data_IF_858704237142
#
_entry.id   IF_858704237142
#
_cell.length_a   1.000
_cell.length_b   1.000
_cell.length_c   1.000
_cell.angle_alpha   90.00
_cell.angle_beta   90.00
_cell.angle_gamma   90.00
#
_symmetry.space_group_name_H-M   'P 1'
#
loop_
_entity.id
_entity.type
_entity.pdbx_description
1 polymer ?
#
# COMPACT_ATOMS: atom_id res chain seq x y z
N UNK A 1 -19.28 53.29 -31.22
CA UNK A 1 -19.09 52.08 -31.87
C UNK A 1 -18.17 51.49 -31.35
N UNK A 2 -17.54 51.86 -30.11
CA UNK A 2 -17.11 51.31 -29.21
C UNK A 2 -17.06 50.40 -27.69
N UNK A 3 -18.20 50.72 -27.42
CA UNK A 3 -18.74 49.83 -26.43
C UNK A 3 -18.86 48.45 -26.53
N UNK A 4 -19.54 47.86 -27.73
CA UNK A 4 -19.83 46.34 -27.99
C UNK A 4 -17.96 45.54 -27.82
N UNK A 5 -17.10 46.10 -28.27
CA UNK A 5 -16.10 45.47 -28.11
C UNK A 5 -15.67 44.68 -26.74
N UNK A 6 -15.76 46.15 -25.92
CA UNK A 6 -15.16 45.67 -24.33
C UNK A 6 -15.98 44.65 -24.35
N UNK A 7 -17.61 44.81 -23.93
CA UNK A 7 -17.90 43.24 -23.72
C UNK A 7 -18.30 42.06 -24.08
N UNK A 8 -17.75 42.33 -24.87
CA UNK A 8 -17.28 40.59 -25.76
C UNK A 8 -15.93 40.30 -25.33
N UNK A 9 -15.21 41.05 -25.33
CA UNK A 9 -13.74 40.51 -24.86
C UNK A 9 -13.64 40.52 -23.62
N UNK A 10 -14.57 40.95 -22.21
CA UNK A 10 -14.81 40.92 -21.29
C UNK A 10 -15.84 39.36 -20.89
N UNK A 11 -16.67 39.02 -21.65
CA UNK A 11 -17.45 37.60 -21.78
C UNK A 11 -16.51 36.71 -22.14
N UNK A 12 -15.36 36.56 -23.23
CA UNK A 12 -14.43 36.08 -23.51
C UNK A 12 -13.40 35.72 -22.27
N UNK A 13 -12.84 36.39 -21.27
CA UNK A 13 -12.02 36.91 -20.50
C UNK A 13 -12.65 36.20 -19.00
N UNK A 14 -13.99 36.20 -18.78
CA UNK A 14 -14.51 35.64 -17.86
C UNK A 14 -15.00 33.92 -18.22
N UNK A 15 -15.35 33.31 -19.48
CA UNK A 15 -14.90 32.39 -20.00
C UNK A 15 -14.12 31.51 -19.89
N UNK A 16 -12.91 32.09 -20.27
CA UNK A 16 -11.67 31.56 -19.65
C UNK A 16 -10.83 31.82 -17.95
N UNK A 17 -11.67 32.11 -17.50
CA UNK A 17 -11.45 32.48 -16.12
C UNK A 17 -12.07 31.06 -15.43
N UNK A 18 -13.60 30.98 -15.94
CA UNK A 18 -14.13 29.85 -15.47
C UNK A 18 -13.94 28.49 -15.71
N UNK A 19 -13.13 28.44 -17.52
CA UNK A 19 -12.73 26.79 -17.38
C UNK A 19 -11.31 26.89 -16.42
N UNK A 20 -10.67 27.44 -16.41
CA UNK A 20 -9.50 27.36 -15.23
C UNK A 20 -10.21 26.96 -14.20
N UNK A 21 -11.29 27.26 -13.50
CA UNK A 21 -11.43 26.60 -12.10
C UNK A 21 -11.74 25.02 -11.99
N UNK A 22 -12.01 24.67 -13.15
CA UNK A 22 -13.00 23.57 -13.36
C UNK A 22 -11.57 21.77 -13.63
N UNK A 23 -10.27 22.28 -13.04
CA UNK A 23 -9.29 21.09 -13.10
C UNK A 23 -8.86 21.52 -12.05
N UNK A 24 -9.83 20.82 -10.74
CA UNK A 24 -9.46 20.79 -9.18
C UNK A 24 -9.07 19.19 -9.52
N UNK A 25 -7.56 19.44 -9.13
CA UNK A 25 -6.61 17.73 -9.22
C UNK A 25 -7.31 16.59 -8.88
N UNK A 26 -7.68 15.63 -9.36
CA UNK A 26 -8.41 14.54 -9.11
C UNK A 26 -7.62 14.33 -7.78
N UNK A 27 -8.49 14.27 -6.62
CA UNK A 27 -7.67 13.79 -5.33
C UNK A 27 -6.12 13.16 -5.08
N UNK A 28 -5.60 14.22 -4.89
CA UNK A 28 -3.90 13.93 -4.24
C UNK A 28 -4.11 13.14 -3.24
N UNK A 29 -3.65 11.77 -3.42
CA UNK A 29 -3.81 10.45 -2.62
C UNK A 29 -3.41 11.14 -1.14
N UNK A 30 -4.03 10.70 0.12
CA UNK A 30 -3.66 11.15 1.02
C UNK A 30 -2.42 10.20 1.56
N UNK A 31 -1.32 10.70 1.33
CA UNK A 31 -0.59 9.37 1.76
C UNK A 31 -0.74 9.30 3.45
N UNK A 32 -0.76 9.87 3.95
CA UNK A 32 -1.05 9.22 5.74
C UNK A 32 -2.27 8.42 5.87
N UNK A 33 -3.53 8.75 5.18
CA UNK A 33 -4.60 7.88 5.31
C UNK A 33 -4.08 6.38 4.77
N UNK A 34 -3.46 6.43 3.14
CA UNK A 34 -2.82 5.21 2.67
C UNK A 34 -2.11 4.32 3.70
N UNK A 35 -1.05 5.01 4.39
CA UNK A 35 -0.44 4.21 4.67
C UNK A 35 -1.31 3.77 6.52
N UNK A 36 -2.05 4.54 6.84
CA UNK A 36 -2.52 3.90 7.87
C UNK A 36 -3.35 2.95 7.55
N UNK A 37 -4.15 2.08 6.20
CA UNK A 37 -4.57 1.34 5.94
C UNK A 37 -3.60 0.59 5.83
N UNK A 38 -2.62 0.54 5.41
CA UNK A 38 -1.67 -0.95 4.86
C UNK A 38 -1.16 -0.64 6.17
N UNK A 39 -0.54 -0.32 7.10
CA UNK A 39 -0.31 -0.61 8.40
C UNK A 39 -1.09 -1.23 9.45
N UNK A 40 -2.82 -0.79 9.49
CA UNK A 40 -4.05 -1.78 10.23
C UNK A 40 -4.06 -3.36 9.07
N UNK A 41 -4.14 -3.47 7.92
CA UNK A 41 -3.93 -4.19 7.31
C UNK A 41 -3.07 -5.07 7.47
N UNK A 42 -1.94 -4.89 7.30
CA UNK A 42 -0.82 -5.65 8.03
C UNK A 42 -0.97 -6.14 9.63
N UNK A 43 -0.95 -5.21 10.46
CA UNK A 43 -1.24 -5.78 11.88
C UNK A 43 -2.42 -7.00 11.93
N UNK A 44 -3.89 -6.81 11.23
CA UNK A 44 -4.60 -7.73 11.39
C UNK A 44 -4.86 -8.69 10.35
N UNK A 45 -4.03 -8.84 9.37
CA UNK A 45 -3.50 -9.83 8.54
C UNK A 45 -2.57 -10.98 8.71
N UNK A 46 -1.40 -10.14 8.87
CA UNK A 46 -0.37 -10.93 9.15
C UNK A 46 0.54 -10.88 10.50
N UNK A 47 0.10 -10.28 12.04
CA UNK A 47 0.72 -10.26 12.75
C UNK A 47 -0.54 -11.15 13.76
N UNK A 48 -1.79 -10.51 13.56
CA UNK A 48 -2.93 -10.92 14.32
C UNK A 48 -4.22 -12.29 13.28
N UNK A 49 -3.28 -12.41 12.32
CA UNK A 49 -4.03 -13.62 11.26
C UNK A 49 -5.43 -13.58 11.49
N UNK A 50 -5.90 -12.17 11.62
CA UNK A 50 -7.22 -11.74 11.52
C UNK A 50 -7.77 -11.34 9.97
N UNK A 51 -7.80 -12.84 8.94
CA UNK A 51 -8.38 -12.26 7.79
C UNK A 51 -9.52 -11.31 7.49
N UNK A 52 -10.67 -12.14 8.29
CA UNK A 52 -11.85 -11.29 8.46
C UNK A 52 -12.10 -9.20 8.37
N UNK A 53 -10.93 -9.15 9.62
CA UNK A 53 -10.74 -7.77 10.06
C UNK A 53 -9.27 -7.02 8.81
N UNK A 54 -8.45 -8.07 8.39
CA UNK A 54 -7.64 -7.29 7.08
C UNK A 54 -8.46 -7.16 5.61
N UNK A 55 -9.45 -8.18 5.50
CA UNK A 55 -10.51 -7.97 4.39
C UNK A 55 -11.18 -6.68 4.44
N UNK A 56 -11.31 -6.11 5.26
CA UNK A 56 -11.96 -5.03 5.21
C UNK A 56 -11.44 -3.68 4.22
N UNK A 57 -9.88 -3.84 4.35
CA UNK A 57 -9.36 -2.68 3.47
C UNK A 57 -8.73 -3.03 1.81
N UNK A 58 -8.83 -4.41 1.59
CA UNK A 58 -9.12 -4.86 0.14
C UNK A 58 -10.34 -3.96 -0.62
N UNK A 59 -10.19 -3.48 -1.78
CA UNK A 59 -10.51 -3.38 -2.54
C UNK A 59 -11.71 -4.35 -3.53
N UNK A 60 -12.51 -4.20 -4.43
CA UNK A 60 -13.23 -5.03 -5.18
C UNK A 60 -12.03 -6.28 -5.87
N UNK A 61 -11.24 -5.90 -6.07
CA UNK A 61 -10.02 -6.99 -6.56
C UNK A 61 -8.92 -6.69 -5.90
N UNK A 62 -7.96 -7.57 -5.61
CA UNK A 62 -6.57 -7.87 -5.13
C UNK A 62 -5.80 -8.90 -6.21
N UNK A 63 -4.70 -7.98 -6.71
CA UNK A 63 -3.87 -8.85 -7.61
C UNK A 63 -2.61 -9.24 -6.70
N UNK A 64 -1.96 -10.30 -6.95
CA UNK A 64 -1.26 -10.93 -5.71
C UNK A 64 0.35 -10.81 -6.71
N UNK A 65 1.18 -10.59 -6.79
CA UNK A 65 2.79 -10.68 -7.71
C UNK A 65 3.57 -11.39 -7.00
N UNK A 66 3.53 -12.03 -5.89
CA UNK A 66 4.44 -13.10 -4.72
C UNK A 66 4.10 -14.20 -5.83
N UNK A 67 5.13 -14.71 -6.26
CA UNK A 67 4.72 -15.73 -6.96
C UNK A 67 4.66 -16.95 -6.38
N UNK A 68 4.86 -17.13 -4.46
CA UNK A 68 4.39 -18.16 -3.84
C UNK A 68 3.05 -17.94 -3.23
N UNK A 69 2.34 -17.04 -3.57
CA UNK A 69 1.11 -16.88 -3.05
C UNK A 69 -0.05 -16.78 -4.09
N UNK A 70 -0.87 -17.78 -4.09
CA UNK A 70 -2.32 -17.21 -4.85
C UNK A 70 -2.93 -16.32 -4.56
N UNK A 71 -3.31 -16.48 -5.95
CA UNK A 71 -3.90 -14.70 -6.58
C UNK A 71 -5.46 -14.54 -5.87
N UNK A 72 -5.31 -13.31 -6.03
CA UNK A 72 -7.25 -13.00 -5.26
C UNK A 72 -6.99 -12.59 -3.82
N UNK A 73 -8.36 -12.51 -3.19
CA UNK A 73 -8.55 -12.24 -1.87
C UNK A 73 -8.65 -13.45 -1.22
N UNK A 74 -9.46 -14.31 -1.86
CA UNK A 74 -9.26 -15.49 -1.47
C UNK A 74 -8.11 -16.71 -1.49
N UNK A 75 -7.07 -15.98 -2.31
CA UNK A 75 -5.75 -16.90 -2.01
C UNK A 75 -5.05 -16.19 -1.00
N UNK A 76 -5.59 -15.08 -0.74
CA UNK A 76 -4.72 -14.33 0.29
C UNK A 76 -5.55 -14.61 1.79
N UNK A 77 -6.48 -15.16 1.40
CA UNK A 77 -7.46 -16.10 2.89
C UNK A 77 -7.15 -17.43 3.58
N UNK A 78 -6.44 -17.74 2.70
CA UNK A 78 -6.16 -19.89 2.37
C UNK A 78 -4.54 -19.19 2.99
N UNK A 79 -3.67 -17.89 2.56
CA UNK A 79 -2.40 -17.74 3.02
C UNK A 79 -2.44 -17.32 4.66
N UNK A 80 -3.23 -16.53 5.53
CA UNK A 80 -3.54 -16.19 6.45
C UNK A 80 -4.11 -17.85 7.11
N UNK A 81 -4.89 -18.54 6.28
CA UNK A 81 -5.47 -19.59 7.36
C UNK A 81 -3.81 -20.36 7.25
N UNK A 82 -3.48 -21.17 6.39
CA UNK A 82 -1.53 -21.44 6.35
C UNK A 82 -0.92 -21.02 7.50
N UNK A 83 -0.64 -19.41 7.42
CA UNK A 83 0.33 -18.98 8.09
C UNK A 83 -0.29 -19.00 9.88
N UNK A 84 -1.61 -19.44 10.68
CA UNK A 84 -2.13 -19.47 11.32
C UNK A 84 -2.27 -21.00 11.94
N UNK A 85 -2.25 -22.08 11.20
CA UNK A 85 -1.95 -23.42 11.57
C UNK A 85 -0.63 -23.28 11.42
N UNK A 86 0.24 -23.14 10.56
CA UNK A 86 2.17 -23.80 10.62
C UNK A 86 2.67 -22.72 11.26
N UNK A 87 2.98 -21.43 11.50
CA UNK A 87 3.45 -20.47 11.91
C UNK A 87 2.69 -19.70 12.88
N UNK A 88 2.04 -20.08 14.48
CA UNK A 88 1.17 -19.10 14.73
C UNK A 88 1.90 -18.08 15.60
N UNK A 89 3.25 -18.37 15.49
CA UNK A 89 4.13 -17.23 16.29
C UNK A 89 4.73 -16.35 15.53
N UNK A 90 4.54 -16.84 14.20
CA UNK A 90 5.18 -15.65 13.64
C UNK A 90 4.64 -14.00 13.43
N UNK A 91 5.77 -13.26 13.07
CA UNK A 91 5.39 -11.96 13.63
C UNK A 91 6.39 -10.67 12.21
N UNK A 92 5.79 -9.95 12.38
CA UNK A 92 6.47 -9.34 10.82
C UNK A 92 6.52 -7.67 11.77
N UNK A 93 7.83 -7.16 11.68
CA UNK A 93 7.61 -5.37 12.51
C UNK A 93 8.33 -5.07 11.15
N UNK A 94 7.12 -3.78 10.90
CA UNK A 94 7.43 -2.51 10.29
C UNK A 94 8.48 -1.33 10.63
N UNK A 95 9.71 -1.38 9.79
CA UNK A 95 10.77 -0.99 10.13
C UNK A 95 10.70 0.54 9.67
N UNK A 96 10.10 0.59 8.50
CA UNK A 96 10.49 1.70 7.68
C UNK A 96 8.83 2.12 7.20
N UNK A 97 8.06 2.83 6.82
CA UNK A 97 6.66 3.23 5.93
C UNK A 97 7.03 4.46 5.05
N UNK A 98 6.82 4.01 3.46
CA UNK A 98 7.19 5.09 2.71
C UNK A 98 5.78 5.10 1.67
N UNK A 99 5.46 6.13 1.29
CA UNK A 99 3.87 6.22 0.85
C UNK A 99 4.43 7.56 -0.69
N UNK A 100 3.89 7.11 -1.79
CA UNK A 100 4.06 8.14 -3.08
C UNK A 100 2.59 7.80 -3.71
N UNK A 101 1.93 9.18 -4.19
CA UNK A 101 0.79 8.56 -4.79
C UNK A 101 -0.24 7.52 -4.43
N UNK A 102 -0.51 6.54 -4.95
CA UNK A 102 -1.30 5.75 -4.38
C UNK A 102 -0.61 4.34 -3.99
N UNK A 103 0.77 4.53 -3.85
CA UNK A 103 1.72 3.54 -3.13
C UNK A 103 2.02 3.82 -2.41
N UNK A 104 2.07 2.21 -1.24
CA UNK A 104 2.58 2.65 0.22
C UNK A 104 3.87 1.74 0.17
N UNK A 105 5.48 1.77 0.33
CA UNK A 105 6.29 0.50 0.64
C UNK A 105 6.52 0.56 2.11
N UNK A 106 6.66 -0.57 2.27
CA UNK A 106 7.23 -1.02 3.84
C UNK A 106 8.31 -1.90 3.71
N UNK A 107 9.46 -1.38 4.37
CA UNK A 107 10.44 -2.42 5.10
C UNK A 107 10.34 -2.96 6.29
N UNK A 108 10.41 -4.52 5.90
CA UNK A 108 9.69 -5.11 7.33
C UNK A 108 10.90 -6.21 7.51
N UNK A 109 10.85 -7.24 9.26
CA UNK A 109 11.13 -8.01 9.29
C UNK A 109 10.48 -8.66 9.39
N UNK A 110 10.52 -9.75 9.02
CA UNK A 110 9.52 -11.46 8.98
C UNK A 110 10.41 -12.45 9.57
N UNK A 111 9.43 -12.64 10.85
CA UNK A 111 10.10 -14.10 11.39
C UNK A 111 9.28 -15.17 11.79
N UNK A 112 9.42 -15.93 11.01
CA UNK A 112 8.10 -17.31 11.19
C UNK A 112 8.32 -17.79 13.08
N UNK A 113 9.27 -17.95 13.32
CA UNK A 113 9.08 -18.60 14.71
C UNK A 113 10.67 -17.81 15.55
N UNK A 114 10.43 -17.55 16.75
CA UNK A 114 11.23 -16.76 18.05
C UNK A 114 12.54 -17.72 17.88
N UNK A 115 13.36 -16.87 17.77
CA UNK A 115 14.94 -16.68 17.65
C UNK A 115 15.38 -17.12 16.32
N UNK A 116 14.74 -17.21 15.20
CA UNK A 116 15.16 -16.60 14.13
C UNK A 116 15.81 -15.80 13.26
N UNK A 117 16.63 -15.95 12.51
CA UNK A 117 16.96 -14.71 12.20
C UNK A 117 15.96 -13.94 11.65
N UNK A 118 15.26 -14.73 10.62
CA UNK A 118 14.31 -14.26 10.06
C UNK A 118 14.37 -14.27 8.27
N UNK A 119 13.51 -12.61 7.86
CA UNK A 119 14.00 -12.67 6.37
C UNK A 119 13.57 -10.62 6.55
N UNK A 120 14.30 -10.26 5.52
CA UNK A 120 13.85 -8.94 5.44
C UNK A 120 13.13 -8.70 4.45
N UNK A 121 12.08 -7.69 4.16
CA UNK A 121 10.99 -8.03 3.18
C UNK A 121 11.05 -6.40 2.49
N UNK A 122 10.74 -6.32 1.20
CA UNK A 122 10.11 -5.23 1.07
C UNK A 122 8.88 -5.37 0.31
N UNK A 123 7.87 -5.19 0.85
CA UNK A 123 6.47 -5.06 0.16
C UNK A 123 5.60 -3.83 -0.27
N UNK A 124 5.47 -3.50 -1.33
CA UNK A 124 4.63 -2.79 -1.95
C UNK A 124 3.21 -2.50 -1.82
N UNK A 125 2.36 -2.05 -1.80
CA UNK A 125 1.35 -1.67 -1.41
C UNK A 125 0.74 -1.02 -2.86
N UNK A 126 -0.45 -1.20 -3.76
CA UNK A 126 -1.20 -0.19 -4.87
C UNK A 126 -2.44 -0.07 -4.01
N UNK A 127 -3.15 1.03 -3.77
CA UNK A 127 -4.26 1.21 -3.67
C UNK A 127 -5.61 1.73 -4.60
N UNK A 128 -6.55 1.98 -4.55
CA UNK A 128 -7.44 2.51 -5.23
C UNK A 128 -8.65 3.20 -3.97
N UNK A 129 -8.88 4.30 -4.01
CA UNK A 129 -9.88 5.01 -2.94
C UNK A 129 -9.69 4.73 -2.12
N UNK A 130 -7.78 4.12 -1.34
CA UNK A 130 -7.95 4.09 0.05
C UNK A 130 -8.38 2.83 0.07
N UNK A 131 -8.61 2.04 -0.31
CA UNK A 131 -8.32 0.72 -0.82
C UNK A 131 -7.10 -0.03 -1.23
N UNK A 132 -7.03 -1.39 -0.68
CA UNK A 132 -5.82 -1.98 -1.44
C UNK A 132 -6.15 -2.99 -2.35
N UNK A 133 -5.84 -2.91 -3.33
CA UNK A 133 -6.18 -3.41 -5.10
C UNK A 133 -5.29 -4.42 -5.47
N UNK A 134 -3.63 -4.42 -4.95
CA UNK A 134 -2.63 -4.93 -5.54
C UNK A 134 -1.16 -5.06 -4.82
N UNK A 135 -0.36 -6.18 -4.52
CA UNK A 135 0.36 -6.21 -4.15
C UNK A 135 1.84 -7.12 -4.84
N UNK A 136 2.82 -6.16 -4.37
CA UNK A 136 4.36 -7.33 -4.72
C UNK A 136 5.37 -7.02 -3.57
N UNK A 137 6.12 -8.31 -3.28
CA UNK A 137 7.35 -8.10 -2.33
C UNK A 137 8.26 -8.58 -3.47
N UNK A 138 9.31 -8.32 -2.50
CA UNK A 138 10.70 -9.18 -2.22
C UNK A 138 11.56 -9.30 -0.73
N UNK A 139 11.43 -11.02 -1.13
CA UNK A 139 11.87 -11.07 0.25
C UNK A 139 13.24 -11.92 0.60
N UNK A 140 14.51 -11.48 1.31
CA UNK A 140 16.12 -11.74 1.20
C UNK A 140 16.20 -12.83 2.88
N UNK A 141 16.54 -13.63 2.83
CA UNK A 141 17.06 -14.25 3.87
C UNK A 141 18.25 -13.37 5.01
N UNK A 142 18.07 -13.55 6.26
CA UNK A 142 18.79 -12.61 6.81
C UNK A 142 20.26 -13.47 6.92
N UNK A 143 21.49 -13.54 6.32
CA UNK A 143 22.53 -14.51 6.31
C UNK A 143 23.02 -14.64 7.62
N UNK A 144 23.68 -15.67 7.86
CA UNK A 144 24.41 -15.90 8.93
C UNK A 144 25.61 -15.52 9.15
N UNK A 145 26.50 -15.66 8.12
CA UNK A 145 27.78 -14.53 8.15
C UNK A 145 27.66 -13.41 7.02
N UNK A 146 27.01 -12.03 7.61
CA UNK A 146 26.73 -11.40 6.43
C UNK A 146 28.60 -10.54 6.08
N UNK A 147 28.61 -9.94 4.76
CA UNK A 147 30.04 -9.52 4.29
C UNK A 147 30.20 -8.13 5.45
N UNK A 148 29.27 -7.51 5.87
CA UNK A 148 29.48 -6.32 6.94
C UNK A 148 28.62 -6.42 8.14
N UNK A 149 28.73 -5.92 8.97
CA UNK A 149 27.84 -5.57 10.06
C UNK A 149 26.74 -4.05 10.11
N UNK A 150 26.43 -3.84 9.43
CA UNK A 150 25.46 -2.55 9.28
C UNK A 150 24.25 -2.88 9.47
N UNK A 151 23.98 -4.12 9.74
CA UNK A 151 22.08 -5.25 9.78
C UNK A 151 21.81 -4.97 8.16
N UNK A 152 20.33 -5.32 8.31
CA UNK A 152 19.66 -5.17 7.34
C UNK A 152 18.40 -4.01 7.11
N UNK A 153 18.70 -3.45 8.54
CA UNK A 153 17.37 -2.58 9.02
C UNK A 153 17.70 -1.41 9.24
#
# INVERSE_FOLDING_TARGET
>A
METVNGEKLMQKIALFLALLVAALPANAADLDANKKVVLDFYEKGLNQKDFDAAAKHFGPRYIQHNPGAPDGIEGFKAFIAMRKEKFPNAKSEIKRVFAEGDYVILHVHGVREPGERGVAIIDIFRLENGKIVEHWDVVQPIPEKPANNNGMF
#
